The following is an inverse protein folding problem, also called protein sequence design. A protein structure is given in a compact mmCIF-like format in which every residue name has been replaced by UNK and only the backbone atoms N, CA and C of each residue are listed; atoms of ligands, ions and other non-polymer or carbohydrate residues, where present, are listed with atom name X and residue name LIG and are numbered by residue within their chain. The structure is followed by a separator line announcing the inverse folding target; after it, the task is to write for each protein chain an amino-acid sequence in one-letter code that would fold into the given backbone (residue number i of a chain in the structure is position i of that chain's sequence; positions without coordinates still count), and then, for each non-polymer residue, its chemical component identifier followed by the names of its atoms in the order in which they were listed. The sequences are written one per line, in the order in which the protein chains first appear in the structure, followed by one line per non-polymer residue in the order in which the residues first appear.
data_IF_526732477374
#
_entry.id   IF_526732477374
#
_cell.length_a   1.000
_cell.length_b   1.000
_cell.length_c   1.000
_cell.angle_alpha   90.00
_cell.angle_beta   90.00
_cell.angle_gamma   90.00
#
_symmetry.space_group_name_H-M   'P 1'
#
loop_
_entity.id
_entity.type
_entity.pdbx_description
1 polymer ?
#
# COMPACT_ATOMS: atom_id res chain seq x y z
N UNK A 1 20.61 -6.00 -41.77
CA UNK A 1 20.22 -4.48 -41.26
C UNK A 1 19.06 -5.19 -40.41
N UNK A 2 19.25 -5.28 -39.02
CA UNK A 2 18.06 -5.40 -37.67
C UNK A 2 18.84 -5.43 -36.53
N UNK A 3 20.04 -4.54 -36.21
CA UNK A 3 20.67 -4.00 -34.89
C UNK A 3 19.27 -2.87 -34.00
N UNK A 4 18.67 -2.80 -34.56
CA UNK A 4 17.91 -1.73 -33.88
C UNK A 4 16.87 -2.12 -32.95
N UNK A 5 15.95 -2.91 -33.87
CA UNK A 5 14.85 -3.39 -32.87
C UNK A 5 14.87 -4.75 -32.01
N UNK A 6 16.74 -5.18 -31.96
CA UNK A 6 16.27 -6.06 -30.95
C UNK A 6 16.92 -5.35 -29.91
N UNK A 7 17.59 -4.15 -29.87
CA UNK A 7 18.25 -2.87 -28.84
C UNK A 7 16.77 -2.83 -28.00
N UNK A 8 15.81 -2.31 -28.70
CA UNK A 8 14.45 -1.85 -28.07
C UNK A 8 13.78 -2.91 -27.53
N UNK A 9 13.60 -3.78 -27.51
CA UNK A 9 13.02 -4.88 -27.30
C UNK A 9 13.70 -4.74 -26.35
N UNK A 10 14.97 -5.30 -25.70
CA UNK A 10 16.21 -5.35 -24.63
C UNK A 10 15.58 -3.92 -23.96
N UNK A 11 15.69 -3.25 -24.26
CA UNK A 11 15.10 -1.96 -23.28
C UNK A 11 13.92 -2.00 -22.55
N UNK A 12 12.64 -2.27 -23.56
CA UNK A 12 11.30 -2.79 -22.55
C UNK A 12 11.54 -3.68 -21.69
N UNK A 13 11.90 -5.08 -22.08
CA UNK A 13 12.26 -6.16 -21.28
C UNK A 13 13.17 -5.71 -19.78
N UNK A 14 14.49 -4.78 -20.21
CA UNK A 14 15.08 -4.56 -18.75
C UNK A 14 14.26 -3.52 -17.98
N UNK A 15 13.20 -2.80 -18.43
CA UNK A 15 12.48 -1.71 -17.50
C UNK A 15 11.46 -2.91 -16.95
N UNK A 16 10.75 -3.66 -17.75
CA UNK A 16 9.33 -4.79 -16.95
C UNK A 16 10.39 -5.64 -15.80
N UNK A 17 11.61 -6.48 -15.88
CA UNK A 17 12.24 -6.77 -15.19
C UNK A 17 12.76 -6.21 -13.88
N UNK A 18 12.97 -4.78 -13.91
CA UNK A 18 13.28 -4.23 -13.38
C UNK A 18 12.06 -3.51 -12.54
N UNK A 19 10.66 -3.37 -12.69
CA UNK A 19 9.64 -3.16 -12.04
C UNK A 19 9.21 -3.95 -11.24
N UNK A 20 9.29 -5.42 -12.16
CA UNK A 20 8.50 -7.02 -11.21
C UNK A 20 9.76 -7.72 -10.55
N UNK A 21 10.76 -6.94 -10.49
CA UNK A 21 12.01 -7.72 -9.15
C UNK A 21 11.50 -7.79 -7.67
N UNK A 22 11.57 -8.70 -7.32
CA UNK A 22 11.07 -9.67 -6.39
C UNK A 22 11.19 -8.41 -4.86
N UNK A 23 12.31 -7.87 -4.52
CA UNK A 23 13.22 -6.20 -3.59
C UNK A 23 12.65 -5.61 -3.90
N UNK A 24 11.33 -5.50 -5.20
CA UNK A 24 10.61 -3.97 -5.25
C UNK A 24 9.17 -4.29 -4.85
N UNK A 25 8.69 -5.64 -4.92
CA UNK A 25 7.30 -6.27 -4.70
C UNK A 25 7.15 -7.16 -3.61
N UNK A 26 7.89 -6.45 -2.12
CA UNK A 26 7.43 -7.03 -1.07
C UNK A 26 6.26 -7.76 -0.80
N UNK A 27 5.97 -8.40 -0.11
CA UNK A 27 4.57 -8.99 -0.05
C UNK A 27 4.00 -9.50 -1.03
N UNK A 28 4.46 -9.68 -2.46
CA UNK A 28 4.34 -10.50 -3.51
C UNK A 28 5.57 -10.96 -3.99
N UNK A 29 6.36 -11.60 -3.44
CA UNK A 29 7.72 -11.92 -3.88
C UNK A 29 7.16 -13.34 -4.61
N UNK A 30 6.20 -14.26 -4.47
CA UNK A 30 6.19 -15.51 -5.73
C UNK A 30 5.62 -15.04 -6.64
N UNK A 31 5.25 -14.34 -6.60
CA UNK A 31 4.29 -13.45 -7.92
C UNK A 31 5.53 -12.67 -8.80
N UNK A 32 6.09 -11.96 -8.00
CA UNK A 32 7.04 -10.91 -9.05
C UNK A 32 8.05 -12.26 -9.18
N UNK A 33 8.41 -13.36 -8.58
CA UNK A 33 9.49 -14.15 -9.03
C UNK A 33 9.12 -15.15 -10.30
N UNK A 34 7.95 -15.37 -10.03
CA UNK A 34 6.93 -16.13 -11.61
C UNK A 34 6.97 -15.38 -12.82
N UNK A 35 7.07 -14.22 -12.27
CA UNK A 35 7.03 -12.85 -13.30
C UNK A 35 8.35 -12.83 -14.34
N UNK A 36 9.30 -12.63 -13.17
CA UNK A 36 10.50 -12.59 -13.60
C UNK A 36 10.86 -13.71 -14.49
N UNK A 37 10.94 -15.11 -13.81
CA UNK A 37 10.92 -16.77 -14.66
C UNK A 37 10.52 -16.45 -15.92
N UNK A 38 8.91 -16.02 -15.70
CA UNK A 38 8.62 -16.01 -17.32
C UNK A 38 9.15 -14.79 -18.65
N UNK A 39 9.09 -13.91 -18.01
CA UNK A 39 10.25 -12.69 -19.08
C UNK A 39 11.30 -13.42 -19.51
N UNK A 40 12.29 -14.34 -18.62
CA UNK A 40 13.50 -14.79 -19.03
C UNK A 40 13.66 -15.68 -19.79
N UNK A 41 11.99 -16.71 -19.93
CA UNK A 41 11.79 -17.82 -20.74
C UNK A 41 11.33 -16.94 -22.15
N UNK A 42 10.72 -16.29 -22.34
CA UNK A 42 9.51 -15.65 -23.54
C UNK A 42 11.31 -15.10 -24.05
N UNK A 43 12.32 -13.85 -23.51
CA UNK A 43 13.13 -14.03 -24.41
C UNK A 43 14.37 -15.11 -24.70
N UNK A 44 14.22 -16.18 -24.30
CA UNK A 44 15.42 -17.51 -24.38
C UNK A 44 14.48 -17.65 -25.72
N UNK A 45 13.29 -17.83 -25.75
CA UNK A 45 12.49 -18.20 -26.85
C UNK A 45 12.77 -17.42 -28.27
N UNK A 46 12.62 -16.43 -27.65
CA UNK A 46 12.48 -14.89 -29.04
C UNK A 46 14.13 -15.37 -29.56
N UNK A 47 15.22 -15.40 -28.33
CA UNK A 47 16.68 -15.33 -29.05
C UNK A 47 16.93 -16.50 -29.97
N UNK A 48 16.27 -17.93 -29.32
CA UNK A 48 16.39 -19.40 -30.03
C UNK A 48 15.68 -19.27 -31.37
N UNK A 49 14.84 -18.12 -31.83
CA UNK A 49 13.97 -18.10 -32.69
C UNK A 49 12.83 -19.21 -33.01
N UNK A 50 12.75 -19.40 -31.42
CA UNK A 50 11.28 -20.59 -31.72
C UNK A 50 10.05 -19.83 -31.38
N UNK A 51 8.89 -20.45 -31.49
CA UNK A 51 7.26 -19.72 -31.49
C UNK A 51 7.43 -19.46 -29.82
N UNK A 52 6.44 -17.94 -29.87
CA UNK A 52 5.86 -17.48 -28.48
C UNK A 52 5.14 -18.86 -27.52
N UNK A 53 4.21 -19.37 -28.24
CA UNK A 53 3.19 -19.91 -27.87
C UNK A 53 3.12 -21.53 -28.27
N UNK A 54 4.44 -22.15 -28.36
CA UNK A 54 4.44 -23.45 -28.47
C UNK A 54 4.80 -23.94 -26.99
N UNK A 55 3.69 -24.58 -26.32
CA UNK A 55 3.75 -24.91 -25.37
C UNK A 55 4.29 -26.54 -25.06
N UNK A 56 5.67 -25.89 -25.71
CA UNK A 56 6.21 -27.03 -24.95
C UNK A 56 6.85 -27.13 -23.44
N UNK A 57 6.56 -27.99 -22.90
CA UNK A 57 6.97 -28.00 -21.38
C UNK A 57 8.25 -28.81 -21.40
N UNK A 58 9.58 -27.85 -22.04
CA UNK A 58 10.71 -28.35 -21.82
C UNK A 58 11.16 -27.82 -20.26
N UNK A 59 11.72 -28.49 -19.75
CA UNK A 59 12.56 -28.09 -18.50
C UNK A 59 13.91 -27.10 -18.60
N UNK A 60 13.47 -26.22 -17.95
CA UNK A 60 14.36 -24.78 -18.32
C UNK A 60 15.43 -24.85 -17.61
N UNK A 61 16.47 -25.75 -18.24
CA UNK A 61 18.53 -25.68 -17.81
C UNK A 61 18.94 -24.64 -18.48
N UNK A 62 19.01 -23.33 -17.79
CA UNK A 62 19.79 -22.43 -18.20
C UNK A 62 20.90 -22.45 -18.79
N UNK A 63 21.06 -22.59 -20.08
CA UNK A 63 22.78 -22.61 -20.43
C UNK A 63 23.33 -21.43 -20.08
N UNK A 64 24.42 -21.57 -19.26
CA UNK A 64 25.06 -20.02 -18.40
C UNK A 64 25.76 -19.34 -19.26
N UNK A 65 25.65 -19.89 -20.80
CA UNK A 65 26.61 -18.41 -22.01
C UNK A 65 25.97 -17.64 -22.23
N UNK A 66 24.61 -17.74 -22.51
CA UNK A 66 24.09 -16.83 -23.52
C UNK A 66 23.94 -15.16 -23.22
N UNK A 67 24.33 -14.57 -24.34
CA UNK A 67 24.78 -12.83 -23.53
C UNK A 67 23.65 -12.10 -22.97
N UNK A 68 22.53 -12.89 -23.10
CA UNK A 68 21.03 -12.73 -22.23
C UNK A 68 20.97 -12.73 -20.54
N UNK A 69 21.44 -14.02 -20.85
CA UNK A 69 21.27 -14.41 -19.27
C UNK A 69 22.53 -13.86 -18.67
N UNK A 70 23.74 -13.20 -18.88
CA UNK A 70 25.11 -12.11 -18.43
C UNK A 70 24.02 -10.51 -18.12
N UNK A 71 22.74 -10.87 -18.87
CA UNK A 71 22.59 -9.28 -18.92
C UNK A 71 20.90 -9.44 -17.51
N UNK A 72 20.90 -10.07 -17.24
CA UNK A 72 19.66 -10.63 -16.33
C UNK A 72 20.63 -10.66 -15.06
N UNK A 73 21.35 -11.46 -14.75
CA UNK A 73 22.65 -10.86 -13.54
C UNK A 73 23.08 -9.79 -13.34
N UNK A 74 22.93 -9.12 -14.77
CA UNK A 74 23.68 -7.98 -14.34
C UNK A 74 22.39 -6.78 -13.83
N UNK A 75 21.57 -7.05 -14.61
CA UNK A 75 20.26 -6.37 -14.11
C UNK A 75 19.68 -6.51 -12.80
N UNK A 76 19.70 -8.18 -12.41
CA UNK A 76 19.53 -8.69 -10.97
C UNK A 76 20.11 -7.69 -9.42
N UNK A 77 21.14 -7.69 -10.14
CA UNK A 77 22.40 -7.03 -9.47
C UNK A 77 22.37 -5.21 -9.02
N UNK A 78 22.19 -4.88 -10.58
CA UNK A 78 21.36 -3.51 -11.33
C UNK A 78 19.92 -3.20 -9.84
N UNK A 79 19.00 -4.17 -10.11
CA UNK A 79 18.17 -3.85 -8.96
C UNK A 79 17.99 -4.25 -7.46
N UNK A 80 18.59 -4.94 -7.10
CA UNK A 80 19.18 -4.93 -6.02
C UNK A 80 19.78 -3.88 -5.40
N UNK A 81 21.12 -2.86 -6.23
CA UNK A 81 21.85 -2.24 -5.84
C UNK A 81 20.76 -0.61 -5.62
N UNK A 82 19.86 -0.34 -6.76
CA UNK A 82 18.73 0.34 -6.42
C UNK A 82 17.68 0.35 -5.69
N UNK A 83 17.52 -1.19 -4.92
CA UNK A 83 16.70 -1.34 -3.54
C UNK A 83 17.60 -0.91 -2.48
N UNK A 84 18.86 -1.47 -2.07
CA UNK A 84 19.77 -0.91 -1.26
C UNK A 84 20.05 0.38 -1.06
N UNK A 85 20.31 1.21 -2.74
CA UNK A 85 20.20 2.60 -2.26
C UNK A 85 18.45 3.44 -2.16
N UNK A 86 17.93 2.58 -2.46
CA UNK A 86 16.56 3.91 -1.36
C UNK A 86 16.40 3.22 0.25
N UNK A 87 16.86 1.90 0.57
CA UNK A 87 16.81 1.79 1.73
C UNK A 87 17.75 2.44 2.55
N UNK A 88 18.98 2.72 1.70
CA UNK A 88 20.00 3.71 2.80
C UNK A 88 19.78 5.16 2.63
N UNK A 89 18.70 5.95 1.25
CA UNK A 89 18.21 6.79 1.27
C UNK A 89 17.57 7.25 2.84
N UNK A 90 16.07 6.30 2.67
CA UNK A 90 15.32 6.21 3.47
C UNK A 90 16.47 6.15 5.49
N UNK A 91 17.39 5.92 5.60
CA UNK A 91 18.15 5.34 6.78
C UNK A 91 19.14 6.77 6.75
N UNK A 92 19.50 7.61 5.95
CA UNK A 92 20.22 8.96 5.97
C UNK A 92 19.43 9.99 6.02
N UNK A 93 18.11 10.51 6.38
CA UNK A 93 17.85 11.35 6.90
C UNK A 93 17.70 11.84 8.75
N UNK A 94 18.41 10.82 9.35
CA UNK A 94 18.75 11.74 11.14
C UNK A 94 20.17 11.59 10.89
N UNK A 95 20.67 12.97 11.23
CA UNK A 95 22.08 13.19 11.07
C UNK A 95 22.87 13.82 9.83
N UNK A 96 22.78 15.31 9.90
CA UNK A 96 23.28 16.15 8.95
C UNK A 96 23.24 17.76 9.22
N UNK A 97 23.86 18.14 10.19
CA UNK A 97 24.06 20.03 9.76
C UNK A 97 24.63 20.21 9.01
N UNK A 98 24.15 21.01 8.06
CA UNK A 98 24.46 21.75 6.91
C UNK A 98 23.55 22.48 6.00
N UNK A 99 23.97 23.85 6.58
CA UNK A 99 22.57 24.99 6.00
C UNK A 99 22.89 25.34 4.24
N UNK A 100 22.12 24.10 3.76
CA UNK A 100 21.59 24.74 2.20
C UNK A 100 20.83 25.22 2.31
N UNK A 101 19.76 25.94 2.04
CA UNK A 101 18.28 26.50 1.92
C UNK A 101 17.55 25.27 1.15
N UNK A 102 17.29 24.76 1.89
CA UNK A 102 16.47 23.53 0.91
C UNK A 102 15.16 23.74 0.15
N UNK A 103 15.61 24.02 -0.86
CA UNK A 103 14.43 24.10 -1.92
C UNK A 103 13.76 22.71 -1.56
N UNK A 104 11.79 23.31 -1.48
CA UNK A 104 10.89 22.42 -0.85
C UNK A 104 11.35 21.18 -1.52
N UNK A 105 11.62 19.83 -1.31
CA UNK A 105 11.80 18.96 -2.04
C UNK A 105 10.47 18.39 -2.87
N UNK A 106 10.08 18.50 -4.14
CA UNK A 106 8.79 18.05 -4.67
C UNK A 106 8.02 17.04 -4.23
N UNK A 107 6.96 17.20 -3.95
CA UNK A 107 6.20 15.92 -3.34
C UNK A 107 6.40 14.40 -4.12
N UNK A 108 6.75 13.52 -3.44
CA UNK A 108 7.23 12.26 -3.90
C UNK A 108 5.76 11.72 -4.04
N UNK A 109 4.76 11.16 -4.37
CA UNK A 109 3.31 10.02 -5.00
C UNK A 109 4.12 8.91 -5.07
N UNK A 110 3.52 7.81 -4.15
CA UNK A 110 3.46 6.34 -4.42
C UNK A 110 2.31 5.87 -4.41
N UNK A 111 2.09 5.10 -5.20
CA UNK A 111 0.50 4.80 -5.44
C UNK A 111 -0.06 3.54 -5.17
N UNK A 112 1.85 2.50 -5.46
CA UNK A 112 1.78 1.34 -4.61
C UNK A 112 1.36 1.32 -3.36
N UNK A 113 2.07 2.03 -2.45
CA UNK A 113 1.90 2.40 -1.24
C UNK A 113 0.43 2.43 -0.61
N UNK A 114 0.19 3.78 -1.45
CA UNK A 114 -1.50 4.01 -1.28
C UNK A 114 -2.24 2.91 -1.54
N UNK A 115 -1.81 2.21 -2.61
CA UNK A 115 -3.14 0.83 -2.77
C UNK A 115 -3.16 -0.05 -1.93
N UNK A 116 -1.64 -0.21 -0.98
CA UNK A 116 -1.84 -0.96 0.20
C UNK A 116 -2.42 -0.92 0.99
N UNK A 117 -2.65 0.69 1.83
CA UNK A 117 -3.43 1.05 2.99
C UNK A 117 -4.26 0.83 2.49
N UNK A 118 -4.84 1.45 1.20
CA UNK A 118 -6.23 1.40 1.29
C UNK A 118 -7.02 -0.45 0.82
N UNK A 119 -5.86 -1.03 0.74
CA UNK A 119 -6.61 -2.45 0.49
C UNK A 119 -6.38 -2.95 2.46
N UNK A 120 -5.87 -2.64 3.42
CA UNK A 120 -5.81 -2.86 4.37
C UNK A 120 -6.62 -2.27 5.12
N UNK A 121 -6.83 -0.81 5.09
CA UNK A 121 -8.29 -0.38 5.43
C UNK A 121 -9.57 -0.96 4.95
N UNK A 122 -9.49 -1.25 3.79
CA UNK A 122 -11.39 -2.53 3.64
C UNK A 122 -10.61 -3.46 4.10
N UNK A 123 -10.01 -4.50 4.40
CA UNK A 123 -10.01 -4.90 5.36
C UNK A 123 -10.41 -4.77 6.39
N UNK A 124 -9.99 -4.26 7.15
CA UNK A 124 -10.86 -3.62 8.39
C UNK A 124 -12.30 -3.30 8.06
N UNK A 125 -12.30 -2.20 7.48
CA UNK A 125 -14.01 -2.53 7.27
C UNK A 125 -14.63 -3.96 7.36
N UNK A 126 -14.21 -4.77 6.43
CA UNK A 126 -15.08 -6.37 6.02
C UNK A 126 -14.85 -7.23 7.84
N UNK A 127 -13.70 -6.78 8.44
CA UNK A 127 -14.05 -7.45 9.62
C UNK A 127 -15.05 -6.97 10.75
N UNK A 128 -15.09 -5.40 10.42
CA UNK A 128 -15.86 -4.60 11.34
C UNK A 128 -17.55 -4.90 10.68
N UNK A 129 -18.04 -4.95 9.39
CA UNK A 129 -19.28 -5.65 9.44
C UNK A 129 -19.61 -7.21 9.28
N UNK A 130 -18.09 -7.97 9.27
CA UNK A 130 -18.91 -9.14 10.02
C UNK A 130 -18.72 -9.43 11.52
N UNK A 131 -18.48 -8.43 12.27
CA UNK A 131 -18.06 -8.28 13.72
C UNK A 131 -19.68 -7.83 14.18
N UNK A 132 -20.30 -6.98 13.71
CA UNK A 132 -21.32 -6.30 13.90
C UNK A 132 -22.90 -7.30 13.83
N UNK A 133 -22.60 -8.30 15.25
CA UNK A 133 -23.34 -9.52 15.53
C UNK A 133 -25.25 -9.54 15.29
N UNK A 134 -25.06 -10.42 14.59
CA UNK A 134 -26.80 -11.10 13.94
C UNK A 134 -26.91 -11.78 15.37
N UNK A 135 -26.04 -12.41 16.29
CA UNK A 135 -27.24 -12.88 17.87
C UNK A 135 -25.98 -13.41 18.73
N UNK A 136 -26.07 -13.67 19.93
CA UNK A 136 -25.67 -14.42 21.10
C UNK A 136 -23.95 -14.42 21.45
N UNK A 137 -23.55 -13.47 20.98
CA UNK A 137 -22.16 -13.18 22.25
C UNK A 137 -22.09 -11.89 22.49
N UNK A 138 -22.58 -11.14 23.44
CA UNK A 138 -22.92 -9.65 23.89
C UNK A 138 -21.71 -9.10 22.69
N UNK A 139 -22.43 -7.86 22.26
CA UNK A 139 -22.01 -7.12 21.22
C UNK A 139 -20.48 -6.20 21.97
N UNK A 140 -18.97 -6.56 21.04
CA UNK A 140 -18.03 -5.47 21.47
C UNK A 140 -18.37 -4.20 20.79
N UNK A 141 -19.29 -3.84 20.68
CA UNK A 141 -19.87 -2.24 19.92
C UNK A 141 -18.60 -1.25 19.76
N UNK A 142 -17.92 -1.18 20.62
CA UNK A 142 -16.72 -0.40 20.80
C UNK A 142 -15.89 -0.39 20.07
N UNK A 143 -14.92 -2.14 20.17
CA UNK A 143 -14.16 -2.27 19.16
C UNK A 143 -14.75 -2.27 17.73
N UNK A 144 -16.01 -2.54 17.28
CA UNK A 144 -16.45 -2.50 15.89
C UNK A 144 -15.66 -0.61 15.70
N UNK A 145 -16.97 0.24 16.43
CA UNK A 145 -16.11 1.48 16.10
C UNK A 145 -14.63 1.89 16.16
N UNK A 146 -14.04 1.10 16.91
CA UNK A 146 -12.25 1.63 17.25
C UNK A 146 -12.00 0.80 15.90
N UNK A 147 -12.12 0.05 15.11
CA UNK A 147 -12.17 -0.76 14.03
C UNK A 147 -12.45 -0.02 12.92
N UNK A 148 -13.59 0.31 13.00
CA UNK A 148 -14.19 2.17 12.12
C UNK A 148 -13.03 3.18 11.79
N UNK A 149 -12.74 3.21 12.92
CA UNK A 149 -11.53 4.71 13.40
C UNK A 149 -10.37 4.18 12.79
N UNK A 150 -9.79 3.47 12.93
CA UNK A 150 -8.37 3.13 12.46
C UNK A 150 -8.57 2.69 10.84
N UNK A 151 -9.44 2.09 10.51
CA UNK A 151 -9.92 1.76 8.99
C UNK A 151 -10.11 3.62 8.19
N UNK A 152 -10.56 4.23 8.60
CA UNK A 152 -10.35 5.36 7.99
C UNK A 152 -8.52 6.28 8.68
N UNK A 153 -8.09 5.90 9.36
CA UNK A 153 -6.37 6.36 9.93
C UNK A 153 -6.15 5.67 8.88
N UNK A 154 -6.17 4.86 8.27
CA UNK A 154 -5.05 4.28 7.59
C UNK A 154 -5.75 4.82 6.27
N UNK A 155 -6.86 4.65 5.74
CA UNK A 155 -7.44 5.11 4.35
C UNK A 155 -6.63 6.89 4.43
N UNK A 156 -6.80 7.58 5.19
CA UNK A 156 -6.16 8.58 4.80
C UNK A 156 -4.83 8.67 5.36
N UNK A 157 -4.21 7.86 5.77
CA UNK A 157 -2.61 7.71 5.51
C UNK A 157 -2.36 7.57 3.77
N UNK A 158 -2.95 6.71 3.42
CA UNK A 158 -3.10 6.37 2.06
C UNK A 158 -3.34 7.37 0.61
N UNK A 159 -4.07 8.53 1.29
CA UNK A 159 -4.15 9.59 0.78
C UNK A 159 -2.97 10.34 0.24
N UNK A 160 -2.19 10.55 1.96
CA UNK A 160 -0.68 11.50 1.61
C UNK A 160 0.11 10.52 1.04
N UNK A 161 0.15 9.08 1.32
CA UNK A 161 1.42 8.42 0.13
C UNK A 161 0.75 8.61 -1.25
N UNK A 162 -0.56 9.13 -2.07
CA UNK A 162 -0.65 9.23 -3.03
C UNK A 162 -0.09 10.46 -3.49
N UNK A 163 0.21 11.21 -2.69
CA UNK A 163 0.41 12.86 -2.39
C UNK A 163 1.94 13.05 -2.18
N UNK A 164 2.49 12.68 -1.23
CA UNK A 164 3.74 12.54 -0.72
C UNK A 164 4.08 11.19 -0.11
N UNK A 165 4.72 10.45 -0.50
CA UNK A 165 4.96 9.58 0.32
C UNK A 165 6.12 9.66 1.33
N UNK A 166 6.83 11.08 1.25
CA UNK A 166 7.99 11.60 1.75
C UNK A 166 7.49 12.32 3.26
N UNK A 167 6.20 12.59 3.40
CA UNK A 167 5.67 13.47 4.36
C UNK A 167 4.48 12.94 4.89
N UNK A 168 4.44 11.69 5.36
CA UNK A 168 3.24 11.21 6.13
C UNK A 168 2.90 11.51 7.47
N UNK A 169 2.15 12.35 7.79
CA UNK A 169 1.91 12.74 9.72
C UNK A 169 1.70 11.81 10.54
N UNK A 170 2.36 11.64 11.50
CA UNK A 170 2.67 10.77 12.29
C UNK A 170 1.34 10.60 12.99
N UNK A 171 0.69 11.70 13.33
CA UNK A 171 -0.86 11.48 14.31
C UNK A 171 -1.35 10.75 13.80
N UNK A 172 -2.29 9.96 14.79
CA UNK A 172 -3.30 8.84 14.46
C UNK A 172 -5.02 9.88 14.40
N UNK A 173 -4.99 11.14 14.85
CA UNK A 173 -6.56 11.26 14.97
C UNK A 173 -6.57 12.10 13.48
N UNK A 174 -7.86 11.56 13.26
CA UNK A 174 -8.21 11.85 11.97
C UNK A 174 -8.72 12.86 11.49
N UNK A 175 -9.39 13.77 12.74
CA UNK A 175 -9.47 14.97 12.50
C UNK A 175 -8.31 15.76 12.41
N UNK A 176 -7.39 15.43 12.79
CA UNK A 176 -6.11 16.47 12.35
C UNK A 176 -5.92 15.59 10.86
N UNK A 177 -5.26 14.90 10.39
CA UNK A 177 -5.11 14.22 9.68
C UNK A 177 -6.09 14.83 8.33
N UNK A 178 -7.55 14.58 8.35
CA UNK A 178 -8.41 15.43 7.14
C UNK A 178 -7.88 16.75 7.35
N UNK A 179 -7.90 17.48 8.10
CA UNK A 179 -7.93 18.95 7.92
C UNK A 179 -6.41 19.80 7.34
N UNK A 180 -5.94 18.46 6.80
CA UNK A 180 -4.47 19.20 5.84
C UNK A 180 -4.84 18.78 4.32
N UNK A 181 -5.87 18.21 4.31
CA UNK A 181 -6.51 17.18 2.98
C UNK A 181 -7.81 18.08 2.07
N UNK A 182 -7.49 18.29 0.90
CA UNK A 182 -8.52 19.14 -0.01
C UNK A 182 -9.87 18.58 0.17
N UNK A 183 -11.14 19.27 0.04
CA UNK A 183 -12.37 18.65 -0.71
C UNK A 183 -13.26 18.22 0.65
N UNK A 184 -14.09 17.51 -0.08
CA UNK A 184 -15.67 16.88 0.57
C UNK A 184 -15.28 15.80 1.53
N UNK A 185 -14.13 15.38 2.43
CA UNK A 185 -13.83 14.17 2.91
C UNK A 185 -14.19 14.70 4.57
N UNK A 186 -13.67 16.07 4.25
CA UNK A 186 -13.58 16.25 5.81
C UNK A 186 -14.61 16.12 6.90
N UNK A 187 -16.29 16.93 6.31
CA UNK A 187 -17.57 16.86 6.58
C UNK A 187 -17.45 14.72 7.14
N UNK A 188 -17.42 14.13 6.10
CA UNK A 188 -17.62 12.68 6.43
C UNK A 188 -16.66 12.14 7.79
N UNK A 189 -15.81 12.13 7.83
CA UNK A 189 -14.53 12.03 8.72
C UNK A 189 -14.58 12.72 10.07
N UNK A 190 -15.20 14.35 9.91
CA UNK A 190 -16.11 14.88 11.73
C UNK A 190 -16.91 14.31 12.05
N UNK A 191 -17.85 13.47 11.19
CA UNK A 191 -19.34 12.72 10.88
C UNK A 191 -19.11 11.94 11.94
N UNK A 192 -17.71 11.05 11.77
CA UNK A 192 -17.17 9.58 11.80
C UNK A 192 -17.01 9.91 13.50
N UNK A 193 -16.16 10.91 13.55
CA UNK A 193 -14.94 11.42 14.99
C UNK A 193 -16.29 11.88 15.76
N UNK A 194 -17.38 12.52 15.42
CA UNK A 194 -17.92 13.05 16.49
C UNK A 194 -18.85 11.41 16.79
N UNK A 195 -19.40 10.97 15.96
CA UNK A 195 -20.18 9.89 16.65
C UNK A 195 -19.35 8.82 17.72
N UNK A 196 -18.00 8.82 17.46
CA UNK A 196 -17.32 7.39 17.97
C UNK A 196 -16.16 8.13 19.04
N UNK A 197 -16.19 9.30 18.88
CA UNK A 197 -15.35 10.11 19.45
C UNK A 197 -13.72 9.38 19.74
N UNK A 198 -13.14 10.23 20.70
CA UNK A 198 -11.56 9.71 20.51
C UNK A 198 -11.45 8.20 20.96
N UNK A 199 -10.04 7.45 20.11
CA UNK A 199 -9.79 6.41 20.16
C UNK A 199 -9.48 5.42 21.74
N UNK A 200 -8.74 6.65 22.50
CA UNK A 200 -8.71 6.45 24.26
C UNK A 200 -10.01 5.78 24.64
N UNK A 201 -10.91 6.40 24.29
CA UNK A 201 -12.09 6.24 24.66
C UNK A 201 -12.94 5.00 24.74
N UNK A 202 -12.61 4.79 23.82
CA UNK A 202 -13.16 3.23 23.39
C UNK A 202 -11.79 1.90 23.75
N UNK A 203 -11.68 2.11 24.29
CA UNK A 203 -10.44 1.23 24.76
C UNK A 203 -10.00 1.01 26.39
N UNK A 204 -10.19 2.12 26.78
CA UNK A 204 -9.44 2.69 28.14
C UNK A 204 -10.46 3.12 29.24
N UNK A 205 -10.95 2.30 30.10
CA UNK A 205 -11.99 3.11 31.20
C UNK A 205 -11.59 3.92 31.97
N UNK A 206 -10.57 4.83 32.22
CA UNK A 206 -9.83 6.00 32.87
C UNK A 206 -10.39 7.00 32.01
N UNK A 207 -10.36 6.79 30.48
CA UNK A 207 -10.89 7.98 29.35
C UNK A 207 -12.48 8.20 29.82
N UNK A 208 -13.11 7.46 30.01
CA UNK A 208 -14.25 8.38 30.18
C UNK A 208 -14.72 9.00 31.50
N UNK A 209 -13.88 9.30 32.13
CA UNK A 209 -14.23 10.29 33.59
C UNK A 209 -15.36 9.99 33.99
N UNK A 210 -16.31 8.15 34.01
CA UNK A 210 -17.00 7.96 34.49
C UNK A 210 -17.44 6.42 35.30
N UNK A 211 -18.03 6.39 36.07
CA UNK A 211 -18.21 4.54 36.07
C UNK A 211 -18.59 3.43 35.35
N UNK A 212 -18.03 3.19 34.36
CA UNK A 212 -18.44 2.94 33.43
C UNK A 212 -17.55 2.60 32.68
N UNK A 213 -17.15 1.27 31.82
CA UNK A 213 -16.44 0.30 30.48
C UNK A 213 -16.36 0.84 29.50
N UNK A 214 -15.82 0.85 27.91
CA UNK A 214 -16.21 1.42 27.13
C UNK A 214 -17.21 0.48 26.37
N UNK A 215 -16.84 -0.98 26.37
CA UNK A 215 -18.44 -1.70 26.13
C UNK A 215 -19.54 -1.43 26.40
N UNK A 216 -20.14 -0.69 27.47
CA UNK A 216 -21.13 -0.12 28.06
C UNK A 216 -21.46 1.10 27.31
N UNK A 217 -20.79 1.59 26.38
CA UNK A 217 -20.58 3.12 25.86
C UNK A 217 -20.97 3.19 24.78
N UNK A 218 -21.43 1.89 24.05
CA UNK A 218 -21.35 2.24 22.32
C UNK A 218 -22.94 1.13 22.41
N UNK A 219 -23.67 1.50 21.31
CA UNK A 219 -24.64 0.94 20.79
C UNK A 219 -24.52 0.52 19.65
N UNK A 220 -25.32 -0.79 19.36
CA UNK A 220 -25.43 -1.47 17.96
C UNK A 220 -25.29 0.19 16.45
N UNK A 221 -26.57 0.92 17.20
CA UNK A 221 -26.20 1.53 16.00
C UNK A 221 -25.42 2.66 16.22
N UNK A 222 -24.88 2.70 17.02
CA UNK A 222 -23.24 3.68 16.92
C UNK A 222 -22.58 3.15 15.90
N UNK A 223 -22.30 1.46 16.40
CA UNK A 223 -21.17 0.77 15.39
C UNK A 223 -21.88 0.91 14.02
N UNK A 224 -23.13 -0.16 13.86
CA UNK A 224 -23.92 0.37 12.49
C UNK A 224 -23.73 1.72 11.60
N UNK A 225 -24.19 2.74 12.58
CA UNK A 225 -24.04 3.88 11.66
C UNK A 225 -22.25 3.81 11.80
N UNK A 226 -21.10 4.03 12.43
CA UNK A 226 -19.72 3.66 11.89
C UNK A 226 -19.30 3.16 11.07
N UNK A 227 -20.00 1.94 10.69
CA UNK A 227 -19.34 0.79 9.88
C UNK A 227 -20.04 1.81 8.42
N UNK A 228 -21.39 2.31 8.36
CA UNK A 228 -21.85 2.79 7.65
C UNK A 228 -20.79 4.59 6.74
N UNK A 229 -20.61 5.03 7.30
CA UNK A 229 -19.94 6.37 7.47
C UNK A 229 -18.26 5.83 6.90
N UNK A 230 -17.70 4.81 7.31
CA UNK A 230 -16.50 4.32 7.20
C UNK A 230 -16.74 3.85 6.05
N UNK A 231 -17.38 3.04 5.20
CA UNK A 231 -17.72 2.20 3.78
C UNK A 231 -17.73 3.68 2.73
N UNK A 232 -18.57 4.74 3.40
CA UNK A 232 -18.71 6.21 2.51
C UNK A 232 -17.26 6.23 2.17
N UNK A 233 -16.87 6.71 3.26
CA UNK A 233 -15.50 7.57 3.60
C UNK A 233 -14.43 6.72 2.56
N UNK A 234 -14.27 5.37 2.53
CA UNK A 234 -13.85 4.30 1.60
C UNK A 234 -13.61 4.17 -0.01
N UNK A 235 -14.91 4.54 -0.30
CA UNK A 235 -15.84 4.23 -1.47
C UNK A 235 -14.87 6.01 -2.16
N UNK A 236 -15.40 6.59 -1.51
CA UNK A 236 -14.76 8.67 -1.67
C UNK A 236 -13.19 8.27 -1.85
N UNK A 237 -12.73 7.88 -1.27
CA UNK A 237 -11.24 7.65 -1.01
C UNK A 237 -10.68 6.50 -2.34
N UNK A 238 -11.67 5.66 -2.50
CA UNK A 238 -10.98 4.43 -3.51
C UNK A 238 -11.44 5.47 -4.63
N UNK A 239 -12.23 6.00 -5.14
CA UNK A 239 -12.78 6.89 -6.58
C UNK A 239 -11.92 7.95 -6.85
N UNK A 240 -10.83 8.39 -5.77
CA UNK A 240 -10.05 9.28 -6.19
C UNK A 240 -7.98 8.73 -5.95
N UNK A 241 -8.71 7.93 -5.32
CA UNK A 241 -7.13 7.28 -5.23
C UNK A 241 -6.70 5.72 -5.99
N UNK A 242 -7.72 5.00 -6.99
CA UNK A 242 -7.71 4.23 -7.84
C UNK A 242 -8.14 5.08 -9.28
N UNK A 243 -8.65 6.07 -9.85
CA UNK A 243 -8.32 7.00 -10.98
C UNK A 243 -7.02 7.15 -11.25
#
# INVERSE_FOLDING_TARGET
MDTSRGREKKKVVRRLYKKWHPDKNIGNEDFAKKVCQFLQQIVFKLESGQDIDSESSSTFEPSTGSNFYSHFRTWDRDAKHDSNRNKRRRGRRGGGSGHSRRQPSEPVPSCHESRQWIRQAKVHLTGAMKFLPKADIGPNFNSICMICYQSVEIALKAVYYRTDANNIPETKNISELVARLDGDLKPLVEKLATLVGKPERMIYPDKLNIPKIPSQMYSEDTATRAVEVTKTILDFISDRTLS
#
